data_IF_611872423374
#
_entry.id   IF_611872423374
#
_cell.length_a   1.000
_cell.length_b   1.000
_cell.length_c   1.000
_cell.angle_alpha   90.00
_cell.angle_beta   90.00
_cell.angle_gamma   90.00
#
_symmetry.space_group_name_H-M   'P 1'
#
loop_
_entity.id
_entity.type
_entity.pdbx_description
1 polymer ?
#
# COMPACT_ATOMS: atom_id res chain seq x y z
N UNK A 1 5.57 10.05 -10.95
CA UNK A 1 5.83 9.85 -9.54
C UNK A 1 5.47 8.69 -9.12
N UNK A 2 3.64 8.56 -9.32
CA UNK A 2 3.05 6.95 -8.65
C UNK A 2 3.98 5.75 -9.56
N UNK A 3 4.25 5.60 -10.61
CA UNK A 3 4.80 4.79 -11.38
C UNK A 3 6.52 4.28 -10.66
N UNK A 4 6.53 5.13 -10.24
CA UNK A 4 8.11 4.89 -9.13
C UNK A 4 7.62 4.48 -7.82
N UNK A 5 6.65 4.59 -7.55
CA UNK A 5 6.22 3.99 -6.19
C UNK A 5 6.11 3.33 -6.11
N UNK A 6 5.01 2.34 -7.37
CA UNK A 6 4.65 1.02 -7.71
C UNK A 6 5.81 0.04 -7.92
N UNK A 7 7.15 0.77 -8.29
CA UNK A 7 8.36 0.04 -9.32
C UNK A 7 9.00 -0.46 -7.48
N UNK A 8 9.19 0.58 -6.45
CA UNK A 8 9.69 0.69 -5.38
C UNK A 8 8.79 -0.68 -4.73
N UNK A 9 7.30 -0.43 -4.26
CA UNK A 9 6.50 -1.34 -3.63
C UNK A 9 7.41 -3.17 -4.16
N UNK A 10 7.50 -3.10 -5.98
CA UNK A 10 7.85 -4.43 -6.52
C UNK A 10 9.06 -4.79 -6.23
N UNK A 11 10.01 -3.35 -5.79
CA UNK A 11 11.41 -3.92 -5.73
C UNK A 11 11.75 -4.72 -4.40
N UNK A 12 10.66 -3.98 -3.36
CA UNK A 12 10.37 -4.54 -1.77
C UNK A 12 9.74 -5.84 -1.71
N UNK A 13 8.42 -6.15 -2.65
CA UNK A 13 8.27 -7.96 -2.64
C UNK A 13 9.37 -8.78 -3.06
N UNK A 14 10.23 -8.17 -4.08
CA UNK A 14 11.32 -8.80 -4.31
C UNK A 14 12.30 -9.02 -3.43
N UNK A 15 12.43 -7.76 -2.63
CA UNK A 15 13.26 -8.12 -1.38
C UNK A 15 13.08 -8.94 -0.48
N UNK A 16 11.75 -8.98 -0.12
CA UNK A 16 11.06 -9.53 0.97
C UNK A 16 11.12 -11.03 1.05
N UNK A 17 11.11 -11.41 -0.58
CA UNK A 17 11.12 -12.79 -1.13
C UNK A 17 13.01 -13.25 -1.17
N UNK A 18 13.87 -12.29 -1.18
CA UNK A 18 15.41 -12.55 -1.34
C UNK A 18 15.94 -12.86 0.44
N UNK A 19 15.86 -12.16 1.10
CA UNK A 19 15.85 -12.12 2.62
C UNK A 19 15.38 -13.25 3.10
N UNK A 20 14.74 -14.03 2.24
CA UNK A 20 14.06 -15.60 2.88
C UNK A 20 14.69 -16.49 2.76
N UNK A 21 15.37 -16.38 0.98
CA UNK A 21 16.31 -17.21 0.73
C UNK A 21 17.52 -18.25 1.31
N UNK A 22 17.32 -19.27 1.30
CA UNK A 22 18.31 -20.19 1.92
C UNK A 22 19.38 -19.97 1.54
N UNK A 23 19.68 -19.72 0.53
CA UNK A 23 20.95 -19.47 -0.65
C UNK A 23 21.25 -17.82 -0.66
N UNK A 24 19.91 -17.02 -0.16
CA UNK A 24 21.04 -15.42 0.29
C UNK A 24 21.11 -15.29 1.23
N UNK A 25 20.56 -16.20 2.45
CA UNK A 25 21.13 -15.93 3.83
C UNK A 25 22.29 -16.80 4.10
N UNK A 26 23.12 -17.82 3.31
CA UNK A 26 23.94 -18.37 3.01
C UNK A 26 25.13 -17.38 3.07
N UNK A 27 24.92 -16.56 2.22
CA UNK A 27 25.56 -15.12 1.56
C UNK A 27 25.88 -13.94 2.80
N UNK A 28 26.05 -14.31 3.80
CA UNK A 28 25.87 -13.35 4.76
C UNK A 28 25.98 -11.84 4.32
N UNK A 29 27.15 -11.52 3.70
CA UNK A 29 27.44 -9.89 2.89
C UNK A 29 26.33 -9.57 2.10
N UNK A 30 25.71 -10.66 0.88
CA UNK A 30 24.65 -9.89 -0.07
C UNK A 30 23.73 -9.62 1.16
N UNK A 31 23.01 -11.02 1.76
CA UNK A 31 22.00 -10.60 2.54
C UNK A 31 21.85 -9.72 3.55
N UNK A 32 23.06 -9.07 3.77
CA UNK A 32 23.02 -7.49 4.69
C UNK A 32 22.69 -6.82 4.17
N UNK A 33 23.17 -6.92 2.44
CA UNK A 33 22.89 -5.38 1.77
C UNK A 33 21.67 -5.82 1.76
N UNK A 34 20.56 -6.71 1.07
CA UNK A 34 19.54 -6.52 1.06
C UNK A 34 18.87 -6.21 1.74
N UNK A 35 18.95 -7.10 3.01
CA UNK A 35 18.24 -6.68 4.35
C UNK A 35 18.28 -5.12 4.50
N UNK A 36 19.44 -4.00 4.19
CA UNK A 36 19.68 -2.62 4.55
C UNK A 36 18.59 -1.82 3.21
N UNK A 37 18.74 -2.33 2.33
CA UNK A 37 17.72 -1.91 1.07
C UNK A 37 15.96 -1.94 1.59
N UNK A 38 15.97 -3.07 2.20
CA UNK A 38 14.40 -3.57 2.41
C UNK A 38 13.96 -2.56 4.17
N UNK A 39 15.05 -2.28 4.35
CA UNK A 39 14.39 -1.44 5.38
C UNK A 39 14.61 -0.15 5.07
N UNK A 40 15.38 0.64 4.27
CA UNK A 40 15.50 2.01 3.96
C UNK A 40 14.13 2.15 3.25
N UNK A 41 13.37 0.90 2.20
CA UNK A 41 12.30 1.51 1.46
C UNK A 41 11.08 0.84 2.22
N UNK A 42 11.31 0.12 3.01
CA UNK A 42 9.90 -0.03 4.20
C UNK A 42 9.24 0.76 4.43
N UNK A 43 9.45 2.26 4.91
CA UNK A 43 8.45 3.31 5.44
C UNK A 43 7.95 3.90 4.09
N UNK A 44 8.27 3.80 3.14
CA UNK A 44 8.09 4.58 1.80
C UNK A 44 6.86 4.02 0.87
N UNK A 45 7.47 2.26 1.29
CA UNK A 45 6.21 1.61 0.94
C UNK A 45 4.62 1.23 2.06
N UNK A 46 5.26 1.77 3.29
CA UNK A 46 4.08 1.27 4.27
C UNK A 46 3.29 2.90 3.85
N UNK A 47 3.78 4.37 3.63
CA UNK A 47 3.07 5.15 3.15
C UNK A 47 2.28 5.09 2.00
N UNK A 48 2.94 4.43 1.09
CA UNK A 48 2.18 4.10 -0.64
C UNK A 48 0.95 3.17 -0.12
N UNK A 49 0.98 2.13 0.80
CA UNK A 49 0.10 1.46 0.62
C UNK A 49 -0.84 1.76 1.37
N UNK A 50 -0.83 2.68 2.03
CA UNK A 50 -1.83 3.86 2.95
C UNK A 50 -2.18 4.75 2.33
N UNK A 51 -1.72 4.89 1.38
CA UNK A 51 -2.85 6.04 -0.23
C UNK A 51 -2.89 5.47 -0.63
N UNK A 52 -3.03 3.92 -0.79
CA UNK A 52 -3.79 3.19 -2.06
C UNK A 52 -5.02 2.87 -1.56
N UNK A 53 -5.08 2.73 -0.03
CA UNK A 53 -5.84 2.05 0.63
C UNK A 53 -7.35 3.32 0.91
N UNK A 54 -6.81 4.52 1.15
CA UNK A 54 -7.64 5.88 1.27
C UNK A 54 -7.86 5.97 0.41
N UNK A 55 -7.31 5.55 -0.88
CA UNK A 55 -8.19 6.07 -2.46
C UNK A 55 -9.04 5.12 -2.90
N UNK A 56 -8.52 3.73 -2.35
CA UNK A 56 -9.73 2.75 -2.78
C UNK A 56 -11.33 3.00 -1.94
N UNK A 57 -10.92 3.04 -0.32
CA UNK A 57 -11.88 3.72 0.11
C UNK A 57 -13.07 4.98 0.23
N UNK A 58 -12.44 5.76 -0.91
CA UNK A 58 -12.73 7.09 -1.41
C UNK A 58 -13.07 7.06 -2.35
N UNK A 59 -13.15 6.25 -3.39
CA UNK A 59 -13.48 5.80 -4.37
C UNK A 59 -14.80 4.67 -4.40
N UNK A 60 -14.60 3.92 -3.42
CA UNK A 60 -16.30 3.08 -2.91
C UNK A 60 -17.38 3.77 -2.42
N UNK A 61 -16.45 4.73 -1.43
CA UNK A 61 -17.84 5.79 -0.56
C UNK A 61 -17.97 6.63 -2.16
N UNK A 62 -17.63 7.40 -3.03
CA UNK A 62 -18.09 7.74 -3.80
C UNK A 62 -19.27 7.21 -5.00
N UNK A 63 -18.90 5.95 -4.69
CA UNK A 63 -19.41 4.70 -5.74
C UNK A 63 -20.93 4.76 -4.82
N UNK A 64 -20.87 4.26 -3.77
CA UNK A 64 -22.02 4.75 -2.87
C UNK A 64 -23.06 5.89 -2.46
N UNK A 65 -22.63 6.94 -2.90
CA UNK A 65 -22.97 7.83 -3.06
C UNK A 65 -23.93 8.22 -4.27
N UNK A 66 -23.30 7.91 -5.17
CA UNK A 66 -23.90 7.64 -6.93
C UNK A 66 -25.17 6.53 -6.64
N UNK A 67 -25.41 5.54 -5.85
CA UNK A 67 -26.05 4.32 -6.10
C UNK A 67 -27.47 4.53 -5.71
N UNK A 68 -28.47 4.46 -6.67
CA UNK A 68 -29.67 5.13 -6.67
C UNK A 68 -30.50 3.65 -5.64
N UNK A 69 -29.82 2.85 -5.32
CA UNK A 69 -30.63 1.91 -4.20
C UNK A 69 -30.26 2.14 -3.11
N UNK A 70 -29.40 2.96 -2.34
CA UNK A 70 -28.74 3.46 -1.19
C UNK A 70 -29.93 4.31 -0.78
N UNK A 71 -30.29 4.43 0.77
CA UNK A 71 -31.39 5.42 1.21
C UNK A 71 -30.77 6.82 1.38
N UNK A 72 -30.97 8.14 1.34
CA UNK A 72 -30.64 9.38 1.70
C UNK A 72 -29.74 9.25 2.66
N UNK A 73 -30.44 8.65 4.02
CA UNK A 73 -30.04 8.51 5.73
C UNK A 73 -28.79 7.95 5.44
N UNK A 74 -28.39 6.77 4.93
CA UNK A 74 -26.91 6.05 4.31
C UNK A 74 -26.64 6.94 3.54
N UNK A 75 -26.52 7.81 3.06
CA UNK A 75 -25.77 8.65 1.79
C UNK A 75 -25.17 10.07 2.76
N UNK A 76 -26.04 10.27 3.87
CA UNK A 76 -25.56 11.48 4.56
C UNK A 76 -25.12 11.15 5.36
N UNK A 77 -24.81 9.77 5.91
CA UNK A 77 -23.88 9.18 7.03
C UNK A 77 -22.65 8.84 6.39
N UNK A 78 -22.54 8.72 5.36
CA UNK A 78 -21.13 8.55 4.21
C UNK A 78 -20.65 9.86 4.54
N UNK A 79 -21.37 10.70 3.94
CA UNK A 79 -20.73 12.19 3.28
C UNK A 79 -20.16 12.83 4.77
N UNK A 80 -20.87 12.41 5.86
CA UNK A 80 -20.19 12.81 7.47
C UNK A 80 -19.15 12.28 7.54
N UNK A 81 -18.90 10.70 7.62
CA UNK A 81 -17.89 10.31 7.25
C UNK A 81 -16.40 10.79 6.94
N UNK A 82 -16.52 11.22 5.85
CA UNK A 82 -15.52 11.51 4.63
C UNK A 82 -15.59 13.04 4.71
N UNK A 83 -16.21 13.82 5.21
CA UNK A 83 -16.22 15.58 5.24
C UNK A 83 -15.30 15.95 6.75
N UNK A 84 -14.65 14.78 7.30
CA UNK A 84 -14.09 15.28 8.54
C UNK A 84 -12.38 14.96 8.46
#
# INVERSE_FOLDING_TARGET
MLERLADIERRYEELSDLINDPEIIADNERWRKLMKEHSDITPIVEKYREYKKIKEELAEAEEMLNDSSIDDDFKSLVKEEFSE
#
